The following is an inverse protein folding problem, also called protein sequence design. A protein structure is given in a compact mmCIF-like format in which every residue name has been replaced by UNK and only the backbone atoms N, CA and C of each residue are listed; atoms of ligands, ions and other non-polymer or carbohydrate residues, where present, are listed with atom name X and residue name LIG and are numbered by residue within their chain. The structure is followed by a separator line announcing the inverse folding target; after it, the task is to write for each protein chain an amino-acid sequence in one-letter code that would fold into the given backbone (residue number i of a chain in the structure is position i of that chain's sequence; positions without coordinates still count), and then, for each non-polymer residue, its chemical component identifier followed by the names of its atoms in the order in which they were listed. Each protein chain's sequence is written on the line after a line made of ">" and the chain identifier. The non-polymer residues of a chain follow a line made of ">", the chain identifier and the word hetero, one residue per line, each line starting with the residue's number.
data_IF_003292099080
#
_entry.id   IF_003292099080
#
_cell.length_a   1.000
_cell.length_b   1.000
_cell.length_c   1.000
_cell.angle_alpha   90.00
_cell.angle_beta   90.00
_cell.angle_gamma   90.00
#
_symmetry.space_group_name_H-M   'P 1'
#
loop_
_entity.id
_entity.type
_entity.pdbx_description
1 polymer ?
#
# COMPACT_ATOMS: atom_id res chain seq x y z
N UNK A 1 -8.77 -4.68 -11.15
CA UNK A 1 -8.31 -2.78 -11.18
C UNK A 1 -7.85 -2.93 -12.65
N UNK A 2 -6.63 -3.52 -13.31
CA UNK A 2 -6.52 -3.05 -14.55
C UNK A 2 -7.93 -3.62 -15.87
N UNK A 3 -8.04 -4.11 -15.67
CA UNK A 3 -9.44 -4.32 -16.82
C UNK A 3 -10.66 -3.59 -16.38
N UNK A 4 -10.88 -2.94 -15.19
CA UNK A 4 -11.99 -2.08 -14.84
C UNK A 4 -11.56 -0.43 -15.41
N UNK A 5 -10.05 0.01 -15.30
CA UNK A 5 -9.31 1.34 -15.45
C UNK A 5 -9.61 1.12 -16.95
N UNK A 6 -8.93 0.16 -17.76
CA UNK A 6 -9.14 -0.27 -19.21
C UNK A 6 -10.34 -0.27 -20.06
N UNK A 7 -11.56 -0.19 -19.29
CA UNK A 7 -13.00 -0.09 -19.50
C UNK A 7 -13.16 0.05 -21.35
N UNK A 8 -12.97 1.47 -21.55
CA UNK A 8 -12.95 2.15 -22.16
C UNK A 8 -11.69 1.83 -23.57
N UNK A 9 -11.55 0.85 -23.85
CA UNK A 9 -9.73 -0.01 -24.58
C UNK A 9 -9.99 0.59 -25.94
N UNK A 10 -11.06 1.54 -26.42
CA UNK A 10 -10.65 2.21 -27.81
C UNK A 10 -9.66 3.83 -27.65
N UNK A 11 -9.85 3.92 -26.09
CA UNK A 11 -9.32 5.10 -25.62
C UNK A 11 -7.60 5.14 -25.32
N UNK A 12 -6.65 5.65 -25.68
CA UNK A 12 -5.35 5.57 -25.32
C UNK A 12 -5.06 6.03 -24.39
N UNK A 13 -5.87 6.80 -23.57
CA UNK A 13 -5.71 7.22 -22.16
C UNK A 13 -5.99 5.91 -21.22
N UNK A 14 -7.21 5.76 -21.36
CA UNK A 14 -7.47 4.69 -20.63
C UNK A 14 -6.58 3.61 -20.29
N UNK A 15 -5.70 3.25 -21.30
CA UNK A 15 -5.39 2.16 -21.52
C UNK A 15 -3.87 2.34 -21.07
N UNK A 16 -3.31 3.50 -20.84
CA UNK A 16 -1.89 3.86 -20.46
C UNK A 16 -2.13 3.82 -19.11
N UNK A 17 -3.28 4.85 -18.42
CA UNK A 17 -3.64 4.59 -17.13
C UNK A 17 -4.14 3.23 -16.37
N UNK A 18 -4.73 2.68 -17.02
CA UNK A 18 -4.27 0.95 -16.67
C UNK A 18 -3.15 0.27 -16.78
N UNK A 19 -2.11 0.49 -17.58
CA UNK A 19 -1.07 -0.19 -17.40
C UNK A 19 -0.07 0.47 -16.23
N UNK A 20 -0.49 1.74 -16.26
CA UNK A 20 0.17 2.57 -15.15
C UNK A 20 -0.23 2.04 -14.02
N UNK A 21 -1.43 1.72 -13.64
CA UNK A 21 -1.94 1.01 -11.97
C UNK A 21 -1.74 -0.32 -11.84
N UNK A 22 -1.06 -0.99 -13.45
CA UNK A 22 -0.67 -2.26 -13.27
C UNK A 22 0.66 -2.26 -12.54
N UNK A 23 1.32 -1.76 -13.32
CA UNK A 23 2.71 -1.73 -13.17
C UNK A 23 3.01 -1.23 -11.89
N UNK A 24 2.76 -0.03 -11.16
CA UNK A 24 3.21 0.71 -10.12
C UNK A 24 2.70 -0.33 -8.80
N UNK A 25 1.79 -1.07 -8.90
CA UNK A 25 0.71 -1.92 -7.82
C UNK A 25 1.34 -3.25 -8.11
N UNK A 26 2.29 -3.54 -8.55
CA UNK A 26 3.01 -4.47 -8.93
C UNK A 26 3.92 -4.65 -8.20
N UNK A 27 4.82 -3.18 -7.93
CA UNK A 27 6.02 -2.74 -7.36
C UNK A 27 5.83 -2.97 -5.49
N UNK A 28 4.69 -2.65 -5.27
CA UNK A 28 4.47 -2.98 -4.14
C UNK A 28 3.67 -4.41 -3.88
N UNK A 29 3.16 -5.11 -4.74
CA UNK A 29 2.81 -6.57 -4.35
C UNK A 29 4.33 -7.72 -4.56
N UNK A 30 5.31 -6.88 -5.15
CA UNK A 30 6.67 -7.47 -4.82
C UNK A 30 7.27 -7.73 -3.23
N UNK A 31 7.15 -6.14 -2.91
CA UNK A 31 7.50 -6.35 -1.58
C UNK A 31 6.71 -6.64 -0.67
N UNK A 32 5.77 -7.09 -0.83
CA UNK A 32 4.62 -7.97 -0.23
C UNK A 32 4.46 -9.11 0.28
N UNK A 33 4.76 -9.83 -1.37
CA UNK A 33 5.45 -11.25 -1.25
C UNK A 33 7.13 -11.48 -0.73
N UNK A 34 7.66 -10.64 -0.50
CA UNK A 34 8.72 -10.52 0.04
C UNK A 34 8.62 -10.94 1.82
N UNK A 35 7.69 -10.06 2.00
CA UNK A 35 7.13 -10.37 3.20
C UNK A 35 6.17 -11.25 4.00
N UNK A 36 5.63 -11.54 2.94
CA UNK A 36 4.66 -12.96 3.18
C UNK A 36 5.90 -14.49 3.63
N UNK A 37 6.73 -14.34 2.26
CA UNK A 37 8.21 -15.26 2.60
C UNK A 37 9.02 -15.40 3.46
N UNK A 38 8.48 -14.44 4.13
CA UNK A 38 9.80 -14.18 5.58
C UNK A 38 8.34 -14.47 6.43
N UNK A 39 7.47 -14.16 6.74
CA UNK A 39 6.90 -15.15 7.26
C UNK A 39 7.02 -16.17 7.76
N UNK A 40 6.66 -16.58 6.25
CA UNK A 40 6.76 -18.37 5.96
C UNK A 40 8.06 -19.06 6.38
N UNK A 41 8.94 -18.24 6.38
CA UNK A 41 10.60 -18.95 6.41
C UNK A 41 10.71 -18.99 8.02
N UNK A 42 10.43 -17.88 8.58
CA UNK A 42 10.56 -18.18 9.78
C UNK A 42 9.69 -18.28 10.92
N UNK A 43 8.44 -18.19 11.21
CA UNK A 43 7.46 -18.56 11.74
C UNK A 43 6.89 -19.91 10.83
N UNK A 44 7.10 -20.95 9.89
CA UNK A 44 6.65 -21.76 9.06
C UNK A 44 5.24 -22.12 9.05
N UNK A 45 4.52 -20.93 9.46
CA UNK A 45 2.94 -20.48 9.17
C UNK A 45 2.88 -19.44 8.62
N UNK A 46 1.42 -19.33 8.16
CA UNK A 46 0.87 -17.96 7.48
C UNK A 46 -0.68 -17.94 8.44
N UNK A 47 -0.66 -18.76 8.97
CA UNK A 47 -2.05 -18.14 10.13
C UNK A 47 -1.66 -16.94 11.15
N UNK A 48 -2.78 -16.06 11.00
CA UNK A 48 -2.46 -14.69 11.71
C UNK A 48 -2.73 -15.34 13.14
N UNK A 49 -2.77 -16.25 14.26
CA UNK A 49 -3.20 -16.34 15.12
C UNK A 49 -1.34 -17.01 15.71
N UNK A 50 -1.45 -18.24 15.24
CA UNK A 50 0.13 -18.47 15.32
C UNK A 50 1.21 -17.87 15.29
N UNK A 51 0.97 -16.84 14.25
CA UNK A 51 1.95 -15.75 13.75
C UNK A 51 2.24 -14.85 14.72
N UNK A 52 0.83 -14.22 15.24
CA UNK A 52 1.09 -13.52 16.11
C UNK A 52 1.43 -13.40 17.81
N UNK A 53 1.06 -14.98 17.72
CA UNK A 53 1.81 -15.73 19.00
C UNK A 53 2.99 -15.49 19.55
N UNK A 54 3.57 -16.26 17.88
CA UNK A 54 4.95 -16.24 17.85
C UNK A 54 6.30 -15.02 18.05
N UNK A 55 5.25 -13.50 17.45
CA UNK A 55 6.09 -12.91 17.27
C UNK A 55 7.07 -12.22 18.67
N UNK A 56 6.62 -11.96 19.88
CA UNK A 56 7.17 -11.68 21.14
C UNK A 56 8.66 -12.56 21.24
N UNK A 57 8.13 -13.91 20.59
CA UNK A 57 9.92 -14.91 20.43
C UNK A 57 10.73 -14.47 19.73
N UNK A 58 10.31 -13.65 18.81
CA UNK A 58 11.25 -13.53 17.63
C UNK A 58 11.91 -12.56 17.20
N UNK A 59 11.09 -11.07 18.28
CA UNK A 59 11.88 -9.67 18.48
C UNK A 59 13.36 -9.45 18.09
N UNK A 60 14.29 -10.39 19.06
CA UNK A 60 15.90 -10.20 19.36
C UNK A 60 15.90 -10.76 17.78
N UNK A 61 15.52 -10.82 16.78
CA UNK A 61 16.39 -12.03 15.75
C UNK A 61 16.93 -10.97 14.69
N UNK A 62 17.92 -11.20 14.06
CA UNK A 62 18.92 -10.27 13.42
C UNK A 62 18.33 -11.31 12.01
N UNK A 63 18.57 -10.65 10.89
CA UNK A 63 18.38 -10.67 9.76
C UNK A 63 19.29 -10.32 8.70
N UNK A 64 20.25 -11.19 7.88
CA UNK A 64 21.03 -10.73 6.78
C UNK A 64 20.21 -10.29 5.84
N UNK A 65 19.76 -9.52 5.05
CA UNK A 65 19.15 -8.96 3.74
C UNK A 65 19.78 -8.04 3.24
N UNK A 66 20.13 -8.05 1.92
CA UNK A 66 20.94 -6.87 1.02
C UNK A 66 22.34 -6.64 1.29
N UNK A 67 22.70 -7.01 2.28
CA UNK A 67 24.36 -6.74 2.84
C UNK A 67 24.21 -6.25 4.09
N UNK A 68 23.29 -6.10 4.85
CA UNK A 68 22.57 -5.14 6.25
C UNK A 68 21.60 -6.27 6.89
N UNK A 69 22.49 -5.91 8.17
CA UNK A 69 21.53 -6.72 8.89
C UNK A 69 20.58 -5.85 9.42
N UNK A 70 19.29 -6.71 9.55
CA UNK A 70 17.96 -5.84 10.01
C UNK A 70 17.45 -6.76 11.12
N UNK A 71 16.72 -6.43 12.29
CA UNK A 71 15.68 -6.81 13.21
C UNK A 71 14.52 -7.50 12.28
N UNK A 72 14.08 -8.66 12.33
CA UNK A 72 13.67 -9.42 11.16
C UNK A 72 11.99 -8.73 11.18
N UNK A 73 11.59 -8.63 12.89
CA UNK A 73 10.25 -7.85 12.90
C UNK A 73 10.36 -6.86 11.92
N UNK A 74 11.25 -5.95 12.42
CA UNK A 74 11.58 -4.60 11.38
C UNK A 74 11.59 -4.98 9.79
N UNK A 75 11.83 -5.73 9.65
CA UNK A 75 12.19 -6.33 7.88
C UNK A 75 10.80 -6.68 7.32
N UNK A 76 10.04 -7.33 8.11
CA UNK A 76 8.86 -7.99 7.68
C UNK A 76 7.72 -6.67 7.50
N UNK A 77 7.27 -5.86 8.97
CA UNK A 77 7.06 -5.02 9.13
C UNK A 77 7.11 -3.60 7.51
N UNK A 78 8.01 -3.76 7.07
CA UNK A 78 8.70 -2.59 6.11
C UNK A 78 8.13 -3.23 4.70
N UNK A 79 8.28 -4.38 4.45
CA UNK A 79 7.72 -5.36 3.49
C UNK A 79 6.56 -4.88 3.41
N UNK A 80 5.79 -5.47 4.47
CA UNK A 80 4.26 -5.48 4.59
C UNK A 80 3.94 -3.80 4.43
N UNK A 81 4.13 -3.04 4.42
CA UNK A 81 3.87 -1.94 4.48
C UNK A 81 4.22 -1.12 2.92
N UNK A 82 5.29 -1.77 2.30
CA UNK A 82 5.23 -1.15 1.11
C UNK A 82 4.36 -1.72 0.23
N UNK A 83 3.66 -3.39 0.22
CA UNK A 83 3.03 -3.65 -0.18
C UNK A 83 1.23 -2.80 -0.25
N UNK A 84 1.25 -1.99 1.47
CA UNK A 84 -0.04 -1.43 1.46
C UNK A 84 0.12 0.01 0.85
N UNK A 85 1.60 0.50 0.55
CA UNK A 85 1.57 1.89 0.04
C UNK A 85 1.21 1.93 -1.14
N UNK A 86 1.44 0.71 -2.30
CA UNK A 86 1.21 0.32 -3.98
C UNK A 86 -0.56 0.45 -3.62
N UNK A 87 -1.41 0.01 -2.77
CA UNK A 87 -2.66 -0.77 -3.05
C UNK A 87 -3.52 0.44 -2.46
N UNK A 88 -3.03 1.30 -1.14
CA UNK A 88 -3.45 2.25 -0.65
C UNK A 88 -3.05 3.78 -1.13
N UNK A 89 -1.98 3.57 -2.35
CA UNK A 89 -1.25 4.99 -3.05
C UNK A 89 -1.22 6.13 -1.88
N UNK A 90 0.42 5.58 -1.28
CA UNK A 90 1.16 6.45 -0.36
C UNK A 90 1.62 6.97 -1.34
N UNK A 91 2.21 8.14 -1.26
CA UNK A 91 3.87 8.91 -1.62
C UNK A 91 4.70 7.96 -1.97
N UNK A 92 5.00 8.26 -3.31
CA UNK A 92 5.73 7.34 -3.85
C UNK A 92 5.31 6.47 -5.19
N UNK A 93 4.09 5.94 -4.42
CA UNK A 93 3.34 5.01 -4.75
C UNK A 93 1.66 5.15 -5.56
N UNK A 94 1.91 6.55 -5.26
CA UNK A 94 -0.16 7.16 -5.63
C UNK A 94 -0.07 7.66 -7.45
N UNK A 95 0.84 7.82 -8.02
CA UNK A 95 0.79 8.20 -9.13
C UNK A 95 -0.45 7.67 -9.97
N UNK A 96 -0.80 6.06 -9.44
CA UNK A 96 -2.26 5.30 -10.82
C UNK A 96 -3.52 5.78 -10.02
N UNK A 97 -3.74 6.61 -9.15
CA UNK A 97 -4.63 6.62 -8.47
C UNK A 97 -5.22 7.57 -9.28
N UNK A 98 -4.64 8.66 -9.47
CA UNK A 98 -5.84 10.13 -10.08
C UNK A 98 -6.12 9.95 -11.37
N UNK A 99 -4.85 8.83 -12.20
CA UNK A 99 -4.77 8.24 -13.91
C UNK A 99 -6.21 7.29 -13.82
N UNK A 100 -6.81 6.81 -12.92
CA UNK A 100 -7.57 5.26 -12.32
C UNK A 100 -8.69 5.90 -12.81
N UNK A 101 -9.23 7.71 -12.50
CA UNK A 101 -10.36 8.07 -12.88
C UNK A 101 -10.75 7.97 -14.44
N UNK A 102 -9.89 7.78 -15.20
CA UNK A 102 -10.50 7.75 -16.64
C UNK A 102 -11.17 6.57 -16.94
N UNK A 103 -11.40 5.39 -15.93
CA UNK A 103 -12.76 4.53 -15.93
C UNK A 103 -13.93 5.00 -15.65
N UNK A 104 -14.87 3.99 -15.89
CA UNK A 104 -16.44 4.98 -15.60
C UNK A 104 -16.86 5.15 -14.18
N UNK A 105 -17.52 5.74 -13.97
CA UNK A 105 -17.97 6.41 -12.76
C UNK A 105 -18.20 5.39 -11.79
N UNK A 106 -18.76 3.99 -11.85
CA UNK A 106 -19.20 3.11 -11.19
C UNK A 106 -18.20 2.32 -10.76
N UNK A 107 -16.95 2.24 -11.54
CA UNK A 107 -15.43 1.41 -11.18
C UNK A 107 -14.82 2.17 -10.54
N UNK A 108 -14.70 3.65 -10.89
CA UNK A 108 -13.95 4.31 -9.66
C UNK A 108 -14.41 4.79 -8.39
N UNK A 109 -15.84 4.42 -8.01
CA UNK A 109 -16.42 4.69 -6.72
C UNK A 109 -16.09 3.14 -6.30
N UNK A 110 -15.71 2.16 -6.77
CA UNK A 110 -15.60 0.67 -6.20
C UNK A 110 -14.04 0.68 -6.04
N UNK A 111 -13.13 1.31 -6.79
CA UNK A 111 -11.32 1.20 -6.60
C UNK A 111 -11.40 2.16 -5.64
N UNK A 112 -12.03 3.52 -4.99
CA UNK A 112 -11.71 4.47 -4.49
C UNK A 112 -12.47 4.21 -2.87
N UNK A 113 -13.66 3.49 -3.19
CA UNK A 113 -14.30 3.90 -1.71
C UNK A 113 -14.02 2.59 -1.26
N UNK A 114 -14.75 1.32 -1.96
CA UNK A 114 -14.84 0.09 -1.31
C UNK A 114 -13.56 -0.72 -1.42
N UNK A 115 -12.74 -1.19 -2.32
CA UNK A 115 -12.04 -2.19 -2.25
C UNK A 115 -10.51 -2.16 -2.56
N UNK A 116 -10.12 -1.31 -2.98
CA UNK A 116 -8.32 -1.50 -3.58
C UNK A 116 -7.51 -0.57 -2.93
N UNK A 117 -8.45 0.55 -2.75
CA UNK A 117 -7.36 1.54 -1.70
C UNK A 117 -7.52 1.18 0.38
N UNK A 118 -8.55 0.75 0.43
CA UNK A 118 -8.91 0.64 2.04
C UNK A 118 -7.89 -0.78 2.17
N UNK A 119 -7.78 -1.89 0.94
CA UNK A 119 -7.15 -3.26 1.36
C UNK A 119 -6.03 -2.61 2.29
N UNK A 120 -4.93 -1.65 1.75
CA UNK A 120 -3.66 -1.46 2.40
C UNK A 120 -4.09 -1.11 3.95
N UNK A 121 -4.94 0.09 4.01
CA UNK A 121 -4.67 0.27 5.56
C UNK A 121 -5.71 -1.20 6.23
N UNK A 122 -6.74 -1.93 5.51
CA UNK A 122 -6.70 -2.99 6.27
C UNK A 122 -5.81 -3.90 6.77
N UNK A 123 -4.70 -3.66 5.89
CA UNK A 123 -3.51 -4.82 6.10
C UNK A 123 -2.82 -4.24 7.16
N UNK A 124 -2.51 -3.28 7.32
CA UNK A 124 -1.96 -2.36 8.50
C UNK A 124 -3.02 -2.86 9.81
N UNK A 125 -3.74 -2.11 10.09
CA UNK A 125 -4.46 -2.51 11.64
C UNK A 125 -4.75 -3.98 11.48
N UNK A 126 -5.37 -4.99 10.53
CA UNK A 126 -4.78 -6.71 10.66
C UNK A 126 -3.63 -6.98 11.40
N UNK A 127 -2.27 -6.42 11.10
CA UNK A 127 -1.19 -6.73 11.44
C UNK A 127 -0.61 -5.87 12.30
N UNK A 128 -1.28 -5.12 12.99
CA UNK A 128 -0.97 -4.13 14.06
C UNK A 128 -0.28 -4.72 15.43
N UNK A 129 -0.53 -6.16 15.61
CA UNK A 129 0.06 -7.26 16.37
C UNK A 129 1.42 -7.25 16.19
N UNK A 130 1.79 -7.22 14.95
CA UNK A 130 3.50 -7.59 14.61
C UNK A 130 4.03 -5.82 14.51
N UNK A 131 2.90 -4.50 14.52
CA UNK A 131 3.81 -3.62 14.27
C UNK A 131 4.18 -2.98 15.55
N UNK A 132 3.45 -3.50 16.19
CA UNK A 132 3.53 -3.01 17.95
C UNK A 132 4.93 -3.57 18.25
N UNK A 133 5.62 -4.26 17.64
CA UNK A 133 6.92 -5.20 18.20
C UNK A 133 8.03 -3.90 17.55
N UNK A 134 8.23 -2.90 16.80
CA UNK A 134 8.57 -2.61 15.98
C UNK A 134 8.56 -0.89 15.86
N UNK A 135 9.26 -0.25 16.99
CA UNK A 135 9.33 1.52 16.57
C UNK A 135 9.40 1.92 15.36
N UNK A 136 10.57 1.29 15.11
CA UNK A 136 11.17 1.85 13.88
C UNK A 136 10.09 1.50 12.61
N UNK A 137 9.15 0.70 12.59
CA UNK A 137 8.68 0.43 11.61
C UNK A 137 7.07 0.74 11.76
N UNK A 138 6.60 1.54 12.97
CA UNK A 138 5.75 2.40 13.54
C UNK A 138 6.06 3.66 12.80
N UNK A 139 7.06 4.57 13.30
CA UNK A 139 7.65 5.99 12.96
C UNK A 139 7.50 5.81 11.56
N UNK A 140 8.32 5.01 10.88
CA UNK A 140 8.18 5.38 9.22
C UNK A 140 6.07 5.04 8.90
N UNK A 141 5.98 3.98 9.19
CA UNK A 141 4.30 3.94 8.90
C UNK A 141 3.86 5.61 8.71
N UNK A 142 3.99 6.34 10.17
CA UNK A 142 3.59 7.69 10.56
C UNK A 142 3.69 8.67 9.84
N UNK A 143 5.11 8.61 9.73
CA UNK A 143 6.11 9.90 8.70
C UNK A 143 5.59 9.79 7.36
N UNK A 144 5.44 8.44 6.47
CA UNK A 144 4.67 8.18 4.92
C UNK A 144 3.60 8.96 5.07
N UNK A 145 2.75 8.17 5.92
CA UNK A 145 1.34 8.76 6.31
C UNK A 145 0.69 10.37 6.30
N UNK A 146 1.62 11.14 7.29
CA UNK A 146 1.73 12.34 7.42
C UNK A 146 2.06 13.21 5.75
N UNK A 147 3.24 12.51 5.56
CA UNK A 147 3.59 12.95 4.07
C UNK A 147 2.61 13.40 3.26
N UNK A 148 1.89 11.82 3.19
CA UNK A 148 1.31 11.51 2.14
C UNK A 148 -0.24 12.61 2.20
N UNK A 149 -1.10 12.30 3.55
CA UNK A 149 -1.99 13.36 3.89
C UNK A 149 -1.71 14.61 3.48
N UNK A 150 -0.59 15.08 4.05
CA UNK A 150 -0.09 16.56 3.77
C UNK A 150 -0.10 16.92 2.29
N UNK A 151 1.16 16.40 1.02
CA UNK A 151 1.22 16.39 -0.16
C UNK A 151 -0.06 16.03 -1.01
N UNK A 152 -1.31 14.94 -1.07
CA UNK A 152 -1.88 14.84 -1.43
C UNK A 152 -3.27 16.10 -0.67
N UNK A 153 -3.41 16.49 0.05
CA UNK A 153 -4.45 17.77 0.13
C UNK A 153 -4.15 18.87 -0.74
N UNK A 154 -2.63 19.19 -0.78
CA UNK A 154 -1.97 20.23 -1.27
C UNK A 154 -2.31 20.11 -2.82
N UNK A 155 -1.79 18.76 -3.25
CA UNK A 155 -2.08 18.65 -4.72
C UNK A 155 -3.85 18.75 -5.20
N UNK A 156 -4.67 18.30 -4.44
CA UNK A 156 -5.96 17.92 -4.32
C UNK A 156 -6.66 19.95 -4.76
N UNK A 157 -5.92 21.01 -3.91
CA UNK A 157 -6.07 22.30 -4.23
C UNK A 157 -6.24 22.96 -5.42
N UNK A 158 -4.78 22.14 -5.94
CA UNK A 158 -4.42 22.93 -7.51
C UNK A 158 -4.97 22.16 -8.62
N UNK A 159 -5.92 20.67 -8.67
CA UNK A 159 -6.31 20.20 -9.16
C UNK A 159 -8.24 20.88 -9.97
N UNK A 160 -8.22 21.44 -11.27
CA UNK A 160 -9.10 21.51 -11.79
C UNK A 160 -10.61 20.46 -12.07
N UNK A 161 -10.24 19.46 -12.56
CA UNK A 161 -10.83 18.51 -12.53
C UNK A 161 -11.55 17.70 -11.30
N UNK A 162 -12.91 17.89 -11.85
CA UNK A 162 -13.42 16.97 -10.37
C UNK A 162 -13.13 15.92 -9.49
N UNK A 163 -13.14 14.72 -10.63
CA UNK A 163 -13.00 13.60 -10.16
C UNK A 163 -11.43 13.31 -10.03
N UNK A 164 -10.16 13.87 -10.48
CA UNK A 164 -9.02 14.33 -9.95
C UNK A 164 -8.74 14.83 -8.47
N UNK A 165 -9.81 15.55 -8.09
CA UNK A 165 -9.75 16.53 -7.16
C UNK A 165 -10.41 15.62 -5.66
N UNK A 166 -11.59 14.82 -5.69
CA UNK A 166 -11.78 13.02 -5.09
C UNK A 166 -10.92 12.72 -4.98
N UNK A 167 -10.00 12.32 -6.15
CA UNK A 167 -8.95 11.29 -5.96
C UNK A 167 -7.86 11.36 -5.01
N UNK A 168 -7.36 12.37 -5.43
CA UNK A 168 -6.34 12.94 -4.18
C UNK A 168 -6.87 13.25 -2.98
N UNK A 169 -7.80 13.82 -2.69
CA UNK A 169 -8.83 13.86 -1.30
C UNK A 169 -8.84 12.41 -0.99
N UNK A 170 -9.61 11.51 -1.60
CA UNK A 170 -8.96 10.29 -1.18
C UNK A 170 -7.63 9.47 -0.42
N UNK A 171 -6.67 9.78 -1.46
CA UNK A 171 -5.56 9.48 -0.69
C UNK A 171 -5.01 10.62 0.16
N UNK A 172 -5.20 11.35 0.71
CA UNK A 172 -4.84 12.57 1.47
C UNK A 172 -5.07 11.57 2.95
N UNK A 173 -6.61 11.25 2.78
CA UNK A 173 -7.80 10.38 3.76
C UNK A 173 -6.76 9.33 4.22
N UNK A 174 -6.55 8.51 3.14
CA UNK A 174 -5.62 7.28 3.50
C UNK A 174 -4.20 7.05 4.11
N UNK A 175 -3.76 8.55 3.96
CA UNK A 175 -2.58 8.89 4.52
C UNK A 175 -2.85 8.89 6.27
N UNK A 176 -3.69 8.68 6.13
CA UNK A 176 -4.76 9.33 7.96
C UNK A 176 -4.65 8.55 8.92
#
# INVERSE_FOLDING_TARGET
>A
SYLLIGFWFKRPEANTAAIKAFIVNRVGDFGFAIGIFLIFIYFKTVNYNEVFDQVPLLVDKEVFFLGLEFNLITLICFMLFFGAMGKSAQIFLHTWLPDAMEGPTPVSALIHAATMVTAGVFLVVRCSPIFEYSEVALNFVAIIGMLTAFFAATVALAQNDIKKIIAYSTCSQLGY
#
